data_IF_141088400528
#
_entry.id   IF_141088400528
#
_cell.length_a   1.000
_cell.length_b   1.000
_cell.length_c   1.000
_cell.angle_alpha   90.00
_cell.angle_beta   90.00
_cell.angle_gamma   90.00
#
_symmetry.space_group_name_H-M   'P 1'
#
loop_
_entity.id
_entity.type
_entity.pdbx_description
1 polymer ?
#
# COMPACT_ATOMS: atom_id res chain seq x y z
N UNK A 1 61.62 -42.72 -15.27
CA UNK A 1 60.27 -42.70 -14.19
C UNK A 1 60.26 -41.23 -13.76
N UNK A 2 59.52 -40.64 -14.10
CA UNK A 2 59.43 -38.90 -14.05
C UNK A 2 57.89 -38.67 -13.68
N UNK A 3 57.39 -38.95 -13.96
CA UNK A 3 55.83 -38.63 -13.84
C UNK A 3 55.17 -38.53 -12.57
N UNK A 4 55.71 -38.83 -11.58
CA UNK A 4 55.18 -38.75 -9.81
C UNK A 4 54.40 -37.63 -9.24
N UNK A 5 55.77 -36.85 -9.50
CA UNK A 5 55.49 -35.44 -8.66
C UNK A 5 54.34 -34.48 -8.93
N UNK A 6 53.85 -34.12 -10.51
CA UNK A 6 52.67 -33.58 -10.78
C UNK A 6 51.62 -33.86 -10.96
N UNK A 7 51.21 -35.46 -11.19
CA UNK A 7 50.15 -35.91 -10.51
C UNK A 7 49.67 -36.30 -9.23
N UNK A 8 50.59 -36.24 -8.06
CA UNK A 8 50.38 -35.67 -7.03
C UNK A 8 49.63 -34.21 -6.52
N UNK A 9 50.17 -33.37 -7.33
CA UNK A 9 50.09 -31.80 -7.19
C UNK A 9 48.60 -31.35 -8.04
N UNK A 10 48.37 -32.34 -8.75
CA UNK A 10 46.90 -31.80 -9.66
C UNK A 10 45.96 -32.94 -8.79
N UNK A 11 46.13 -33.65 -8.06
CA UNK A 11 45.39 -34.72 -7.13
C UNK A 11 44.78 -33.79 -6.41
N UNK A 12 45.58 -32.98 -5.68
CA UNK A 12 45.47 -32.57 -4.33
C UNK A 12 44.71 -30.93 -5.07
N UNK A 13 44.87 -30.08 -5.38
CA UNK A 13 44.33 -29.36 -5.80
C UNK A 13 42.98 -29.60 -6.60
N UNK A 14 42.12 -31.19 -6.90
CA UNK A 14 41.49 -31.29 -7.54
C UNK A 14 40.77 -31.23 -6.26
N UNK A 15 40.78 -32.15 -5.18
CA UNK A 15 40.47 -32.46 -3.86
C UNK A 15 40.06 -30.95 -2.72
N UNK A 16 41.10 -29.81 -3.12
CA UNK A 16 40.50 -28.38 -2.25
C UNK A 16 39.84 -27.77 -3.17
N UNK A 17 39.30 -28.04 -4.23
CA UNK A 17 38.01 -27.13 -4.89
C UNK A 17 37.26 -27.87 -5.38
N UNK A 18 36.61 -29.31 -4.62
CA UNK A 18 35.83 -29.84 -3.84
C UNK A 18 34.91 -29.64 -3.39
N UNK A 19 34.73 -29.05 -2.01
CA UNK A 19 34.27 -28.71 -1.21
C UNK A 19 33.89 -27.34 -1.56
N UNK A 20 34.12 -26.42 -2.12
CA UNK A 20 33.84 -25.14 -2.47
C UNK A 20 32.47 -25.02 -3.01
N UNK A 21 32.16 -26.09 -4.09
CA UNK A 21 31.06 -26.68 -4.97
C UNK A 21 29.66 -27.01 -3.98
N UNK A 22 29.95 -28.03 -3.33
CA UNK A 22 28.90 -28.04 -2.15
C UNK A 22 28.92 -27.11 -0.78
N UNK A 23 28.81 -25.90 -1.18
CA UNK A 23 28.15 -24.75 -0.15
C UNK A 23 26.60 -25.51 0.40
N UNK A 24 26.63 -25.30 1.76
CA UNK A 24 25.10 -25.40 2.05
C UNK A 24 24.20 -24.39 1.14
N UNK A 25 23.84 -25.01 -0.01
CA UNK A 25 22.69 -24.09 -0.43
C UNK A 25 21.72 -23.03 0.31
N UNK A 26 22.26 -22.27 1.20
CA UNK A 26 21.24 -20.97 2.39
C UNK A 26 19.98 -20.93 1.00
N UNK A 27 18.77 -21.74 1.07
CA UNK A 27 17.84 -21.22 0.90
C UNK A 27 17.47 -19.83 1.87
N UNK A 28 17.63 -18.59 1.65
CA UNK A 28 16.72 -17.79 2.43
C UNK A 28 15.12 -18.45 2.47
N UNK A 29 15.27 -18.80 3.20
CA UNK A 29 13.76 -18.62 3.56
C UNK A 29 13.47 -17.50 4.15
N UNK A 30 13.00 -16.86 3.10
CA UNK A 30 12.20 -15.59 3.39
C UNK A 30 11.12 -16.30 5.28
N UNK A 31 11.61 -15.51 6.20
CA UNK A 31 11.41 -15.47 7.68
C UNK A 31 10.74 -14.68 7.47
N UNK A 32 8.85 -14.61 7.44
CA UNK A 32 7.87 -14.62 7.60
C UNK A 32 6.79 -14.59 8.60
N UNK A 33 7.84 -15.99 9.24
CA UNK A 33 7.56 -15.98 10.82
C UNK A 33 7.36 -15.31 11.80
N UNK A 34 7.75 -14.39 11.48
CA UNK A 34 7.63 -13.04 12.71
C UNK A 34 6.36 -12.38 12.10
N UNK A 35 5.47 -12.44 11.15
CA UNK A 35 4.52 -11.88 10.69
C UNK A 35 3.20 -12.87 11.74
N UNK A 36 3.41 -14.31 11.05
CA UNK A 36 2.90 -15.42 11.22
C UNK A 36 1.29 -15.24 10.89
N UNK A 37 1.08 -15.03 9.42
CA UNK A 37 0.20 -14.65 8.22
C UNK A 37 0.60 -14.25 6.89
N UNK A 38 -0.12 -14.52 5.91
CA UNK A 38 0.22 -14.35 4.68
C UNK A 38 -1.19 -14.24 3.62
N UNK A 39 -1.44 -13.25 3.35
CA UNK A 39 -2.25 -12.62 2.31
C UNK A 39 -1.74 -12.77 0.78
N UNK A 40 -3.10 -13.12 -0.02
CA UNK A 40 -2.86 -13.31 -1.79
C UNK A 40 -3.49 -12.53 -2.31
N UNK A 41 -4.00 -12.14 -3.58
CA UNK A 41 -5.31 -11.87 -4.34
C UNK A 41 -5.49 -13.27 -5.00
N UNK A 42 -6.65 -13.40 -5.42
CA UNK A 42 -7.37 -14.67 -6.18
C UNK A 42 -8.18 -13.60 -7.28
N UNK A 43 -7.78 -13.28 -8.69
CA UNK A 43 -8.07 -12.22 -9.71
C UNK A 43 -9.24 -13.16 -10.20
N UNK A 44 -10.49 -12.31 -10.70
CA UNK A 44 -11.54 -12.92 -11.26
C UNK A 44 -11.30 -12.18 -13.08
N UNK A 45 -12.22 -12.55 -13.86
CA UNK A 45 -12.00 -11.98 -15.15
C UNK A 45 -12.04 -10.61 -15.83
N UNK A 46 -12.46 -9.84 -14.69
CA UNK A 46 -12.47 -8.48 -14.95
C UNK A 46 -11.08 -8.10 -14.85
N UNK A 47 -10.16 -8.68 -14.21
CA UNK A 47 -8.99 -8.79 -13.94
C UNK A 47 -7.68 -7.91 -14.83
N UNK A 48 -7.08 -7.01 -14.79
CA UNK A 48 -6.23 -7.18 -15.32
C UNK A 48 -4.81 -7.98 -15.68
N UNK A 49 -4.28 -8.63 -16.48
CA UNK A 49 -3.96 -9.70 -16.67
C UNK A 49 -2.10 -9.15 -16.24
N UNK A 50 -1.96 -8.02 -16.26
CA UNK A 50 -0.16 -7.49 -16.58
C UNK A 50 0.29 -6.80 -14.76
N UNK A 51 -1.45 -7.03 -13.98
CA UNK A 51 -0.93 -5.87 -12.34
C UNK A 51 -1.05 -7.22 -11.59
N UNK A 52 -0.13 -6.91 -10.47
CA UNK A 52 0.15 -7.86 -9.18
C UNK A 52 -1.24 -7.50 -8.33
N UNK A 53 -1.61 -6.49 -8.07
CA UNK A 53 -3.11 -6.22 -7.13
C UNK A 53 -4.18 -6.41 -8.02
N UNK A 54 -5.48 -5.73 -7.54
CA UNK A 54 -6.73 -5.76 -8.35
C UNK A 54 -6.72 -4.41 -8.61
N UNK A 55 -6.90 -4.98 -10.46
CA UNK A 55 -6.88 -3.81 -11.76
C UNK A 55 -7.92 -4.10 -12.37
N UNK A 56 -9.43 -3.78 -11.48
CA UNK A 56 -10.60 -4.55 -12.40
C UNK A 56 -10.90 -3.76 -13.85
N UNK A 57 -11.41 -3.50 -14.95
CA UNK A 57 -11.91 -3.28 -15.78
C UNK A 57 -13.86 -3.54 -15.68
N UNK A 58 -14.97 -2.78 -15.43
CA UNK A 58 -15.90 -3.26 -14.95
C UNK A 58 -16.74 -2.69 -15.76
N UNK A 59 -17.77 -3.50 -15.57
CA UNK A 59 -19.30 -2.29 -16.40
C UNK A 59 -20.28 -1.64 -15.58
N UNK A 60 -20.68 -0.41 -15.45
CA UNK A 60 -21.58 0.33 -15.21
C UNK A 60 -22.93 -1.09 -14.86
N UNK A 61 -23.54 -0.12 -13.70
CA UNK A 61 -24.81 -1.58 -13.16
C UNK A 61 -24.33 -3.04 -13.11
N UNK A 62 -23.24 -3.43 -12.92
CA UNK A 62 -22.02 -4.48 -12.77
C UNK A 62 -22.24 -5.07 -11.07
N UNK A 63 -21.61 -5.94 -10.79
CA UNK A 63 -21.55 -7.04 -9.93
C UNK A 63 -20.03 -7.85 -10.12
N UNK A 64 -19.21 -7.31 -9.07
CA UNK A 64 -17.61 -8.14 -9.45
C UNK A 64 -17.52 -8.72 -8.14
N UNK A 65 -16.63 -9.97 -7.80
CA UNK A 65 -16.69 -10.67 -6.75
C UNK A 65 -15.34 -10.86 -7.23
N UNK A 66 -14.39 -10.11 -6.23
CA UNK A 66 -12.92 -11.17 -5.99
C UNK A 66 -12.76 -11.14 -4.86
N UNK A 67 -11.73 -11.77 -4.42
CA UNK A 67 -11.65 -12.46 -2.88
C UNK A 67 -9.49 -12.82 -2.73
N UNK A 68 -9.38 -12.58 -1.27
CA UNK A 68 -8.18 -12.71 -0.83
C UNK A 68 -8.38 -14.45 -0.37
N UNK A 69 -7.30 -14.52 -0.39
CA UNK A 69 -6.71 -15.92 0.50
C UNK A 69 -5.91 -15.64 1.78
N UNK A 70 -6.68 -15.35 3.26
CA UNK A 70 -5.75 -15.83 4.32
C UNK A 70 -5.12 -16.58 4.97
N UNK A 71 -3.98 -17.35 5.63
CA UNK A 71 -3.32 -18.39 5.85
C UNK A 71 -2.70 -17.72 6.92
N UNK A 72 -3.14 -18.37 8.11
CA UNK A 72 -2.89 -17.92 9.39
C UNK A 72 -1.28 -19.42 9.55
N UNK A 73 -0.43 -18.40 9.21
CA UNK A 73 1.19 -19.37 9.19
C UNK A 73 1.74 -19.46 10.82
N UNK A 74 0.82 -18.68 11.51
CA UNK A 74 1.57 -19.05 13.40
C UNK A 74 0.87 -20.69 13.56
N UNK A 75 1.50 -20.62 15.16
CA UNK A 75 1.26 -22.09 16.12
C UNK A 75 -0.12 -21.80 16.71
N UNK A 76 -0.97 -20.45 16.97
CA UNK A 76 -1.80 -20.09 17.42
C UNK A 76 -3.56 -20.26 16.73
N UNK A 77 -4.71 -19.90 17.51
CA UNK A 77 -5.67 -19.25 16.76
C UNK A 77 -5.13 -18.16 16.55
N UNK A 78 -5.83 -16.98 15.49
CA UNK A 78 -5.57 -16.02 15.41
C UNK A 78 -6.60 -15.34 15.08
N UNK A 79 -6.71 -13.93 15.16
CA UNK A 79 -8.27 -12.99 14.65
C UNK A 79 -7.55 -12.16 13.51
N UNK A 80 -8.50 -11.89 12.75
CA UNK A 80 -8.11 -10.56 11.70
C UNK A 80 -8.93 -10.02 11.29
N UNK A 81 -9.01 -8.79 10.85
CA UNK A 81 -9.73 -7.98 10.59
C UNK A 81 -9.45 -7.62 9.19
N UNK A 82 -10.70 -7.51 7.95
CA UNK A 82 -10.60 -7.53 6.48
C UNK A 82 -10.87 -5.89 6.55
N UNK A 83 -10.73 -5.05 6.01
CA UNK A 83 -11.24 -3.82 5.37
C UNK A 83 -10.83 -3.39 4.02
N UNK A 84 -12.00 -2.88 3.02
CA UNK A 84 -11.91 -1.99 2.15
C UNK A 84 -11.93 -0.73 2.51
N UNK A 85 -10.24 -0.12 2.28
CA UNK A 85 -10.69 1.70 2.47
C UNK A 85 -10.10 1.85 1.32
N UNK A 86 -10.97 3.48 1.16
CA UNK A 86 -10.55 4.23 -0.19
C UNK A 86 -9.41 5.22 -0.27
N UNK A 87 -8.52 4.87 -1.00
CA UNK A 87 -7.15 5.58 -0.83
C UNK A 87 -7.29 7.30 -0.87
N UNK A 88 -6.27 7.34 -0.29
CA UNK A 88 -6.06 8.95 0.42
C UNK A 88 -4.66 9.55 0.11
N UNK A 89 -4.13 10.56 0.49
CA UNK A 89 -3.04 11.23 0.23
C UNK A 89 -2.69 11.34 1.91
N UNK A 90 -1.08 10.99 2.39
CA UNK A 90 -0.91 11.61 3.59
C UNK A 90 -0.35 12.69 4.16
N UNK A 91 0.34 12.89 4.96
CA UNK A 91 0.90 13.96 5.10
C UNK A 91 2.28 14.41 4.36
N UNK A 92 3.13 13.20 4.31
CA UNK A 92 4.01 12.77 3.03
C UNK A 92 3.52 12.85 1.87
N UNK A 93 2.67 12.92 1.48
CA UNK A 93 2.44 13.44 -0.15
C UNK A 93 2.62 11.90 -0.82
N UNK A 94 2.01 11.06 -0.01
CA UNK A 94 2.09 9.64 -0.11
C UNK A 94 0.47 8.48 -0.58
N UNK A 95 -0.25 7.86 -1.38
CA UNK A 95 -0.70 7.65 -1.70
C UNK A 95 -0.72 6.37 -0.23
N UNK A 96 -2.21 6.36 0.36
CA UNK A 96 -2.19 6.03 1.43
C UNK A 96 -3.71 4.93 1.27
N UNK A 97 -3.51 3.84 1.45
CA UNK A 97 -4.40 3.09 1.80
C UNK A 97 -5.08 2.30 2.91
N UNK A 98 -4.36 2.52 4.00
CA UNK A 98 -4.49 2.13 5.33
C UNK A 98 -5.59 3.22 6.36
N UNK A 99 -5.96 4.61 5.90
CA UNK A 99 -6.57 5.48 6.93
C UNK A 99 -7.78 5.12 6.49
N UNK A 100 -8.82 4.53 8.03
CA UNK A 100 -9.98 4.03 7.32
C UNK A 100 -10.87 5.31 7.53
N UNK A 101 -10.50 6.25 8.10
CA UNK A 101 -11.04 7.73 8.35
C UNK A 101 -11.19 8.92 7.64
N UNK A 102 -10.28 8.52 6.51
CA UNK A 102 -9.83 9.24 5.02
C UNK A 102 -11.69 9.38 4.92
N UNK A 103 -11.62 10.98 3.95
CA UNK A 103 -13.13 11.01 3.39
C UNK A 103 -12.78 11.42 2.04
N UNK A 104 -12.65 10.85 0.90
CA UNK A 104 -13.04 10.96 -0.56
C UNK A 104 -13.75 12.32 -0.75
N UNK A 105 -13.45 13.26 -1.62
CA UNK A 105 -14.15 14.34 -2.26
C UNK A 105 -15.10 14.49 -2.68
N UNK A 106 -16.35 14.95 -2.90
CA UNK A 106 -17.59 14.74 -2.87
C UNK A 106 -17.42 14.87 -4.75
N UNK A 107 -16.59 14.72 -5.30
CA UNK A 107 -15.98 14.56 -6.92
C UNK A 107 -15.88 12.96 -7.32
N UNK A 108 -15.60 11.99 -5.90
CA UNK A 108 -15.55 10.59 -6.66
C UNK A 108 -16.38 10.36 -6.70
N UNK A 109 -16.31 9.07 -7.72
CA UNK A 109 -17.32 8.35 -8.39
C UNK A 109 -18.32 7.56 -7.89
N UNK A 110 -17.72 6.70 -6.77
CA UNK A 110 -18.29 6.49 -5.96
C UNK A 110 -17.46 6.14 -4.31
N UNK A 111 -17.79 5.75 -3.11
CA UNK A 111 -16.77 5.47 -2.22
C UNK A 111 -16.93 3.67 -1.85
N UNK A 112 -16.07 3.49 -1.65
CA UNK A 112 -15.82 1.70 -1.69
C UNK A 112 -16.05 1.33 -0.32
N UNK A 113 -16.83 2.13 0.66
CA UNK A 113 -17.32 1.36 1.91
C UNK A 113 -19.16 1.11 1.89
N UNK A 114 -19.31 1.59 0.93
CA UNK A 114 -20.21 1.69 0.32
C UNK A 114 -21.00 0.91 -0.91
N UNK A 115 -20.50 0.16 -1.82
CA UNK A 115 -20.14 -0.56 -2.36
C UNK A 115 -19.63 -1.83 -2.39
N UNK A 116 -18.87 -2.07 -1.20
CA UNK A 116 -18.69 -3.38 -0.92
C UNK A 116 -18.59 -4.12 0.21
N UNK A 117 -19.09 -5.26 0.05
CA UNK A 117 -20.05 -5.96 1.08
C UNK A 117 -18.85 -7.24 1.07
N UNK A 118 -18.56 -7.97 2.72
CA UNK A 118 -17.45 -8.75 2.77
C UNK A 118 -17.41 -9.06 4.40
N UNK A 119 -16.95 -10.17 4.38
CA UNK A 119 -16.45 -10.83 6.09
C UNK A 119 -15.57 -9.63 6.55
N UNK A 120 -16.14 -8.46 7.52
CA UNK A 120 -14.96 -8.09 8.46
C UNK A 120 -13.55 -8.90 9.31
N UNK A 121 -14.37 -9.77 10.01
CA UNK A 121 -13.79 -9.94 10.82
C UNK A 121 -13.79 -11.88 10.58
N UNK A 122 -12.59 -12.06 10.74
CA UNK A 122 -12.39 -13.90 10.27
C UNK A 122 -11.16 -14.39 11.71
N UNK A 123 -11.76 -15.29 11.94
CA UNK A 123 -10.76 -16.00 13.05
C UNK A 123 -9.99 -17.44 12.04
N UNK A 124 -8.82 -17.61 12.40
CA UNK A 124 -8.18 -18.83 11.82
C UNK A 124 -7.63 -19.52 13.14
N UNK A 125 -7.63 -20.85 12.66
CA UNK A 125 -6.72 -22.07 13.83
C UNK A 125 -5.50 -21.79 13.59
N UNK A 126 -4.13 -22.56 14.20
CA UNK A 126 -3.20 -22.52 13.48
C UNK A 126 -2.88 -23.81 12.27
N UNK A 127 -2.10 -22.86 10.98
CA UNK A 127 -2.24 -23.17 9.96
C UNK A 127 -3.29 -23.22 8.86
N UNK A 128 -4.28 -22.85 9.28
CA UNK A 128 -5.73 -22.69 8.42
C UNK A 128 -5.32 -21.85 7.64
N UNK A 129 -6.53 -22.03 6.79
CA UNK A 129 -6.42 -21.14 4.96
C UNK A 129 -8.31 -21.22 5.35
N UNK A 130 -8.07 -19.63 4.78
CA UNK A 130 -9.38 -19.20 4.22
C UNK A 130 -9.16 -18.20 3.08
N UNK A 131 -10.36 -18.49 2.19
CA UNK A 131 -10.38 -17.34 1.11
C UNK A 131 -11.92 -16.57 1.55
N UNK A 132 -11.56 -15.47 1.30
CA UNK A 132 -12.30 -14.25 1.97
C UNK A 132 -13.45 -13.38 0.53
N UNK A 133 -14.30 -13.86 -0.02
CA UNK A 133 -14.81 -13.07 -1.22
C UNK A 133 -15.42 -11.51 -0.62
N UNK A 134 -15.02 -10.75 -1.55
CA UNK A 134 -15.19 -8.93 -1.85
C UNK A 134 -15.94 -8.96 -2.81
N UNK A 135 -17.45 -8.34 -2.90
CA UNK A 135 -18.59 -8.18 -4.15
C UNK A 135 -18.48 -6.43 -3.97
N UNK A 136 -18.17 -6.33 -5.20
CA UNK A 136 -18.53 -4.88 -5.83
C UNK A 136 -19.60 -4.54 -6.15
N UNK A 137 -20.62 -4.06 -6.03
CA UNK A 137 -21.66 -3.26 -6.89
C UNK A 137 -20.98 -1.84 -7.34
N UNK A 138 -21.44 -1.78 -8.64
CA UNK A 138 -20.80 -0.98 -9.27
C UNK A 138 -22.05 -0.32 -9.53
N UNK A 139 -22.21 1.14 -9.72
CA UNK A 139 -23.33 2.56 -9.42
C UNK A 139 -23.71 2.02 -11.48
N UNK A 140 -24.88 2.78 -11.58
CA UNK A 140 -25.55 2.87 -12.80
C UNK A 140 -24.71 3.87 -13.30
N UNK A 141 -24.46 5.22 -12.77
CA UNK A 141 -23.83 6.57 -13.65
C UNK A 141 -22.17 5.59 -14.02
N UNK A 142 -22.45 6.05 -15.43
CA UNK A 142 -21.05 5.80 -15.38
C UNK A 142 -19.77 7.07 -15.14
N UNK A 143 -19.07 5.98 -15.16
CA UNK A 143 -17.43 7.73 -15.43
C UNK A 143 -16.05 7.41 -15.99
N UNK A 144 -15.25 8.29 -15.49
CA UNK A 144 -13.86 8.32 -16.46
C UNK A 144 -12.98 8.81 -15.25
N UNK A 145 -12.15 7.33 -15.12
CA UNK A 145 -10.51 7.59 -14.82
C UNK A 145 -11.25 6.69 -13.52
N UNK A 146 -10.66 6.51 -12.63
CA UNK A 146 -10.34 5.60 -11.53
C UNK A 146 -10.82 5.29 -9.78
N UNK A 147 -11.48 4.99 -9.23
CA UNK A 147 -11.51 4.91 -8.19
C UNK A 147 -10.37 3.44 -7.73
N UNK A 148 -10.06 4.29 -6.45
CA UNK A 148 -8.69 3.72 -6.06
C UNK A 148 -8.89 3.73 -4.27
N UNK A 149 -8.89 2.41 -3.93
CA UNK A 149 -8.41 1.70 -2.80
C UNK A 149 -7.51 0.90 -2.54
N UNK A 150 -7.53 -0.27 -1.19
CA UNK A 150 -7.04 -1.40 -0.73
C UNK A 150 -7.88 -2.06 0.17
N UNK A 151 -7.34 -3.84 -0.10
CA UNK A 151 -7.73 -4.24 0.88
C UNK A 151 -6.94 -4.67 1.96
N UNK A 152 -7.61 -4.01 3.01
CA UNK A 152 -6.66 -4.00 4.29
C UNK A 152 -6.62 -5.70 5.13
N UNK A 153 -5.55 -6.48 5.43
CA UNK A 153 -6.03 -7.45 6.24
C UNK A 153 -4.76 -7.43 7.45
N UNK A 154 -5.71 -7.29 8.67
CA UNK A 154 -4.45 -6.44 9.76
C UNK A 154 -4.89 -7.80 10.95
N UNK A 155 -3.63 -8.55 11.27
CA UNK A 155 -3.70 -9.49 12.71
C UNK A 155 -3.97 -8.60 13.93
N UNK A 156 -5.07 -9.24 14.33
CA UNK A 156 -5.61 -8.70 15.55
C UNK A 156 -4.47 -9.18 16.92
N UNK A 157 -4.03 -8.25 17.53
CA UNK A 157 -3.64 -8.29 18.79
C UNK A 157 -4.59 -8.94 19.83
N UNK A 158 -3.81 -10.00 20.44
CA UNK A 158 -4.63 -10.51 21.74
C UNK A 158 -4.75 -9.34 22.91
N UNK A 159 -5.43 -8.95 23.73
CA UNK A 159 -6.04 -7.78 24.22
C UNK A 159 -4.97 -8.64 25.88
N UNK A 160 -3.80 -8.26 26.01
CA UNK A 160 -3.12 -8.23 26.98
C UNK A 160 -3.31 -7.71 28.10
N UNK A 161 -2.61 -8.33 29.53
CA UNK A 161 -3.40 -7.56 30.90
C UNK A 161 -1.88 -6.32 31.20
N UNK A 162 -3.10 -5.21 31.69
CA UNK A 162 -2.97 -3.92 32.03
C UNK A 162 -0.86 -3.18 31.93
N UNK A 163 -0.31 -4.08 31.36
CA UNK A 163 1.25 -3.71 31.25
C UNK A 163 1.50 -3.05 29.83
N UNK A 164 1.95 -1.93 29.96
CA UNK A 164 1.97 -0.92 28.07
C UNK A 164 3.40 -1.61 27.76
N UNK A 165 3.25 -2.36 26.81
CA UNK A 165 4.37 -2.85 26.18
C UNK A 165 3.83 -2.48 24.69
N UNK A 166 5.61 -2.13 24.10
CA UNK A 166 4.99 -1.85 22.76
C UNK A 166 5.03 -3.31 21.73
N UNK A 167 4.14 -3.40 20.86
CA UNK A 167 3.63 -4.78 20.46
C UNK A 167 3.63 -4.13 18.85
N UNK A 168 3.98 -5.16 18.07
CA UNK A 168 3.97 -5.05 16.97
C UNK A 168 2.41 -5.79 15.64
N UNK A 169 2.12 -4.59 15.17
CA UNK A 169 1.05 -4.97 14.60
C UNK A 169 0.86 -4.75 13.14
N UNK A 170 1.07 -6.03 12.55
CA UNK A 170 1.21 -6.50 10.99
C UNK A 170 -0.06 -6.58 10.02
N UNK A 171 -0.20 -5.71 9.30
CA UNK A 171 -1.08 -5.62 8.14
C UNK A 171 -0.61 -5.93 6.94
N UNK A 172 -1.28 -6.64 6.06
CA UNK A 172 -1.16 -6.43 4.09
C UNK A 172 -2.15 -5.59 3.70
N UNK A 173 -1.69 -5.30 2.79
CA UNK A 173 -2.83 -3.71 1.96
C UNK A 173 -2.26 -5.03 0.50
N UNK A 174 -3.29 -5.29 -0.24
CA UNK A 174 -3.54 -5.47 -1.12
C UNK A 174 -4.06 -4.23 -2.55
N UNK A 175 -3.36 -3.56 -3.48
CA UNK A 175 -4.16 -2.32 -3.93
C UNK A 175 -5.30 -2.69 -4.77
N UNK A 176 -6.31 -1.71 -5.04
CA UNK A 176 -7.26 -2.04 -5.61
C UNK A 176 -7.70 -0.86 -6.44
N UNK A 177 -7.64 -1.05 -8.04
CA UNK A 177 -8.36 -0.33 -8.54
C UNK A 177 -9.28 -0.36 -9.68
N UNK A 178 -9.89 0.56 -9.83
CA UNK A 178 -11.06 0.25 -10.43
C UNK A 178 -11.80 0.73 -11.69
N UNK A 179 -12.17 0.70 -13.02
CA UNK A 179 -12.12 1.64 -14.00
C UNK A 179 -12.89 0.70 -14.88
N UNK A 180 -13.98 1.72 -15.59
CA UNK A 180 -14.84 1.70 -16.87
C UNK A 180 -14.36 1.22 -18.15
N UNK A 181 -13.13 2.27 -18.32
CA UNK A 181 -12.41 2.15 -19.44
C UNK A 181 -10.73 2.44 -18.94
N UNK A 182 -10.29 3.17 -20.59
CA UNK A 182 -8.40 3.60 -20.53
C UNK A 182 -8.70 4.97 -20.46
N UNK A 183 -9.82 5.43 -20.90
CA UNK A 183 -9.86 7.12 -20.36
C UNK A 183 -9.38 7.23 -19.22
N UNK A 184 -8.80 8.52 -18.46
CA UNK A 184 -7.92 9.08 -17.99
C UNK A 184 -9.01 10.54 -17.63
N UNK A 185 -9.30 10.98 -16.62
CA UNK A 185 -10.01 12.01 -16.26
C UNK A 185 -9.17 13.20 -16.53
N UNK A 186 -9.41 14.49 -16.54
CA UNK A 186 -8.16 15.59 -16.82
C UNK A 186 -7.83 15.35 -15.23
N UNK A 187 -6.14 16.70 -15.35
CA UNK A 187 -5.55 16.41 -14.20
C UNK A 187 -5.61 17.92 -14.17
N UNK A 188 -6.10 18.11 -12.40
CA UNK A 188 -6.13 19.42 -12.00
C UNK A 188 -6.37 19.20 -10.75
N UNK A 189 -5.26 20.29 -9.65
CA UNK A 189 -5.18 20.53 -8.30
C UNK A 189 -5.26 21.63 -8.07
N UNK A 190 -5.68 21.97 -7.24
CA UNK A 190 -6.50 22.86 -6.53
C UNK A 190 -5.81 23.51 -4.87
N UNK A 191 -5.25 24.65 -4.41
CA UNK A 191 -4.78 25.41 -3.42
C UNK A 191 -5.86 25.85 -2.59
N UNK A 192 -5.81 25.17 -1.75
CA UNK A 192 -7.18 25.43 -0.54
C UNK A 192 -6.26 26.58 0.91
N UNK A 193 -6.55 27.44 1.86
CA UNK A 193 -6.38 28.53 2.93
C UNK A 193 -5.12 28.01 3.09
N UNK A 194 -4.26 28.55 2.96
CA UNK A 194 -2.71 28.64 4.14
C UNK A 194 -3.49 29.08 5.37
N UNK A 195 -3.09 27.87 6.38
CA UNK A 195 -2.78 28.04 7.73
C UNK A 195 -1.68 27.83 8.88
N UNK A 196 -1.73 28.62 9.92
CA UNK A 196 -0.67 28.52 10.35
C UNK A 196 -0.45 26.77 11.58
N UNK A 197 0.65 26.69 11.72
CA UNK A 197 1.26 24.83 12.20
C UNK A 197 1.97 25.63 13.04
N UNK A 198 2.46 24.08 14.52
CA UNK A 198 3.10 24.01 14.89
C UNK A 198 2.87 22.30 15.05
N UNK A 199 4.22 22.01 14.53
CA UNK A 199 4.19 20.90 14.10
C UNK A 199 6.09 20.28 15.01
N UNK A 200 5.94 19.19 15.63
CA UNK A 200 7.01 19.18 16.60
C UNK A 200 8.17 20.09 16.91
N UNK A 201 7.65 21.29 17.59
CA UNK A 201 8.35 22.19 18.07
C UNK A 201 8.56 23.70 17.01
N UNK A 202 7.87 23.13 15.96
CA UNK A 202 8.44 23.75 14.47
C UNK A 202 7.42 24.84 14.08
N UNK A 203 7.48 25.71 13.66
CA UNK A 203 6.51 27.25 13.05
C UNK A 203 6.37 26.98 12.00
N UNK A 204 5.31 26.83 11.32
CA UNK A 204 5.04 26.15 9.88
C UNK A 204 3.72 27.04 9.23
N UNK A 205 3.01 26.49 8.27
CA UNK A 205 1.99 26.10 7.74
C UNK A 205 1.31 25.20 7.11
N UNK A 206 -0.16 24.50 6.76
CA UNK A 206 -0.18 23.80 6.27
C UNK A 206 -1.26 24.45 4.97
N UNK A 207 -1.12 23.76 3.77
CA UNK A 207 -1.80 24.02 2.49
C UNK A 207 -2.69 22.76 2.14
N UNK A 208 -3.76 22.84 2.21
CA UNK A 208 -4.54 21.16 1.41
C UNK A 208 -4.28 21.62 -0.15
N UNK A 209 -3.91 20.56 -0.89
CA UNK A 209 -3.59 20.47 -2.07
C UNK A 209 -4.62 19.40 -2.67
N UNK A 210 -5.58 19.98 -3.18
CA UNK A 210 -6.98 18.90 -3.46
C UNK A 210 -6.97 18.46 -5.11
N UNK A 211 -7.08 16.94 -4.93
CA UNK A 211 -6.73 16.41 -6.71
C UNK A 211 -8.59 16.05 -6.69
N UNK A 212 -9.58 17.25 -7.01
CA UNK A 212 -11.01 16.55 -7.70
C UNK A 212 -11.09 16.02 -8.35
N UNK A 213 -10.21 15.11 -8.73
CA UNK A 213 -10.34 14.48 -10.29
C UNK A 213 -10.11 12.68 -10.30
N UNK A 214 -10.67 11.98 -10.70
CA UNK A 214 -10.34 10.66 -10.47
C UNK A 214 -9.54 9.97 -11.20
N UNK A 215 -8.20 10.51 -10.88
CA UNK A 215 -6.86 10.02 -11.49
C UNK A 215 -6.28 10.08 -10.52
N UNK A 216 -5.55 9.46 -10.41
CA UNK A 216 -3.92 9.16 -9.15
C UNK A 216 -2.96 9.95 -9.95
N UNK A 217 -2.37 10.75 -9.26
CA UNK A 217 -1.10 12.12 -9.80
C UNK A 217 -0.09 11.64 -9.20
N UNK A 218 0.86 11.28 -10.03
CA UNK A 218 2.54 10.39 -9.50
C UNK A 218 3.22 11.58 -10.22
N UNK A 219 4.70 11.48 -9.15
CA UNK A 219 6.10 11.74 -9.95
C UNK A 219 5.48 13.58 -9.93
N UNK A 220 4.69 14.18 -9.05
CA UNK A 220 4.86 15.68 -8.72
C UNK A 220 5.84 16.47 -7.92
N UNK A 221 6.07 17.56 -8.30
CA UNK A 221 7.09 18.10 -7.39
C UNK A 221 6.14 19.59 -7.03
N UNK A 222 6.57 19.95 -6.04
CA UNK A 222 6.01 20.83 -4.74
C UNK A 222 7.01 21.52 -5.25
N UNK A 223 7.32 23.08 -5.75
CA UNK A 223 7.64 24.21 -5.59
C UNK A 223 6.98 24.89 -4.09
N UNK A 224 7.48 25.76 -2.97
CA UNK A 224 7.02 26.51 -2.50
C UNK A 224 7.81 27.58 -2.09
N UNK A 225 7.40 28.88 -2.21
CA UNK A 225 8.18 29.97 -1.61
C UNK A 225 7.37 30.61 -0.65
N UNK A 226 7.59 30.88 0.78
CA UNK A 226 7.44 31.85 1.57
C UNK A 226 8.31 33.06 2.15
N UNK A 227 6.94 34.00 1.73
CA UNK A 227 7.76 35.26 1.71
C UNK A 227 7.20 36.54 2.89
N UNK A 228 7.83 37.47 3.65
CA UNK A 228 7.34 38.16 5.00
C UNK A 228 7.65 39.60 3.94
N UNK A 229 6.89 40.26 4.04
CA UNK A 229 6.60 41.88 3.17
C UNK A 229 7.93 42.09 1.87
N UNK A 230 7.58 40.94 1.63
CA UNK A 230 8.38 40.55 0.06
C UNK A 230 10.18 39.77 -0.07
N UNK A 231 10.06 39.63 1.15
CA UNK A 231 11.47 39.40 1.50
C UNK A 231 11.16 37.46 1.76
N UNK A 232 12.17 36.45 0.95
CA UNK A 232 11.91 35.21 1.08
C UNK A 232 13.04 34.74 1.95
N UNK A 233 11.55 34.03 3.02
CA UNK A 233 11.84 33.18 4.41
C UNK A 233 12.06 31.95 4.09
N UNK A 234 11.41 31.36 3.54
CA UNK A 234 12.17 30.00 2.86
C UNK A 234 11.61 29.30 1.58
N UNK A 235 12.04 28.63 0.99
CA UNK A 235 12.38 28.08 -0.16
C UNK A 235 12.38 26.56 0.32
N UNK A 236 11.59 25.98 -0.48
CA UNK A 236 11.23 24.46 -0.45
C UNK A 236 10.67 23.66 -1.29
N UNK A 237 11.50 22.39 -2.19
CA UNK A 237 11.23 22.04 -3.42
C UNK A 237 10.74 20.34 -2.95
N UNK A 238 9.68 19.93 -3.24
CA UNK A 238 9.36 18.25 -2.39
C UNK A 238 8.95 17.73 -3.53
N UNK A 239 9.89 16.48 -3.93
CA UNK A 239 9.89 15.80 -4.82
C UNK A 239 9.27 14.67 -5.27
N UNK A 240 8.73 14.34 -5.95
CA UNK A 240 8.18 12.77 -6.07
C UNK A 240 6.86 12.37 -5.31
N UNK A 241 5.94 13.10 -5.25
CA UNK A 241 4.73 13.36 -4.86
C UNK A 241 3.90 12.88 -5.20
N UNK A 242 2.92 11.87 -4.71
CA UNK A 242 1.87 11.44 -5.26
C UNK A 242 0.18 11.80 -4.46
N UNK A 243 -0.32 12.28 -5.21
CA UNK A 243 -2.05 12.40 -4.98
C UNK A 243 -3.13 11.52 -5.35
N UNK A 244 -3.92 10.95 -4.51
CA UNK A 244 -4.55 9.57 -4.77
C UNK A 244 -5.79 10.30 -5.44
N UNK A 245 -6.57 9.82 -6.09
CA UNK A 245 -7.77 10.35 -6.87
C UNK A 245 -9.00 11.34 -5.99
N UNK A 246 -9.41 12.03 -6.14
CA UNK A 246 -10.35 12.47 -4.96
C UNK A 246 -10.02 12.93 -3.56
N UNK A 247 -8.84 13.24 -3.44
CA UNK A 247 -8.20 13.29 -2.22
C UNK A 247 -7.77 14.83 -1.89
N UNK A 248 -7.14 14.99 -0.98
CA UNK A 248 -6.37 16.17 -0.15
C UNK A 248 -4.85 15.69 0.48
N UNK A 249 -3.87 16.56 -0.12
CA UNK A 249 -3.15 16.25 -0.20
C UNK A 249 -2.02 17.53 1.03
N UNK A 250 -2.83 17.41 2.47
CA UNK A 250 -2.24 18.35 3.25
C UNK A 250 -0.62 19.00 3.62
N UNK A 251 -0.45 19.30 2.60
CA UNK A 251 1.19 19.91 2.50
C UNK A 251 1.65 20.66 3.30
N UNK A 252 2.87 20.64 4.42
CA UNK A 252 3.37 21.90 5.56
C UNK A 252 4.56 21.72 4.94
N UNK A 253 4.64 23.49 5.11
CA UNK A 253 6.10 23.79 5.24
C UNK A 253 6.32 24.07 6.45
N UNK A 254 7.45 23.72 7.55
CA UNK A 254 7.89 23.90 8.52
C UNK A 254 9.57 24.84 8.24
N UNK A 255 9.55 25.74 9.65
CA UNK A 255 11.31 26.48 9.48
C UNK A 255 11.61 26.46 11.10
N UNK A 256 12.90 26.70 11.31
CA UNK A 256 13.12 27.12 12.84
C UNK A 256 13.18 28.51 12.83
N UNK A 257 12.85 28.92 14.04
CA UNK A 257 12.75 30.33 14.31
C UNK A 257 13.94 31.35 14.21
#
# INVERSE_FOLDING_TARGET
MKYSKHLRFVLVLVCTLIPFLLGPKVSAEENNSQVGFSVSPNYNEAQNKESSFFDLLVQPNSKQTISITVTNTSKEDSNYTVKVIQASTNKNGVIDYTDSKAKALGSVPFELNKQTSYEEKIKLSAGETKQVPITLSIPDKPFKGEVLGGVNVTKEIPKQDKTPQLVNQYSYVIGLRIREGSENSERELSAGEVKPVVSFGKTGITVPISNVQANAMGKLTVESVLKREGKEIKKDTDKDREIAPNSVYPYSLSWDK
#
